data_IF_401715392301
#
_entry.id   IF_401715392301
#
_cell.length_a   1.000
_cell.length_b   1.000
_cell.length_c   1.000
_cell.angle_alpha   90.00
_cell.angle_beta   90.00
_cell.angle_gamma   90.00
#
_symmetry.space_group_name_H-M   'P 1'
#
loop_
_entity.id
_entity.type
_entity.pdbx_description
1 polymer ?
#
# COMPACT_ATOMS: atom_id res chain seq x y z
N UNK A 1 3.93 -10.84 -9.74
CA UNK A 1 2.33 -10.58 -9.37
C UNK A 1 1.80 -9.17 -10.30
N UNK A 2 0.68 -9.12 -10.32
CA UNK A 2 0.07 -8.14 -11.28
C UNK A 2 0.16 -6.96 -10.69
N UNK A 3 0.47 -6.34 -11.38
CA UNK A 3 0.64 -4.60 -10.73
C UNK A 3 -0.39 -3.65 -11.03
N UNK A 4 -1.28 -3.88 -11.86
CA UNK A 4 -2.82 -3.35 -11.65
C UNK A 4 -3.60 -3.80 -10.83
N UNK A 5 -3.69 -5.13 -9.88
CA UNK A 5 -4.23 -5.56 -9.16
C UNK A 5 -3.33 -5.23 -7.57
N UNK A 6 -2.10 -4.63 -7.37
CA UNK A 6 -1.39 -4.28 -6.34
C UNK A 6 -1.87 -2.75 -6.23
N UNK A 7 -1.88 -2.01 -7.16
CA UNK A 7 -2.03 -0.40 -7.50
C UNK A 7 -3.64 -0.27 -6.80
N UNK A 8 -4.23 -1.24 -7.15
CA UNK A 8 -5.82 -0.86 -6.56
C UNK A 8 -6.41 -1.31 -5.60
N UNK A 9 -5.46 -2.54 -4.73
CA UNK A 9 -5.89 -2.72 -3.30
C UNK A 9 -5.06 -1.71 -2.43
N UNK A 10 -3.77 -1.27 -2.61
CA UNK A 10 -2.85 -0.20 -2.22
C UNK A 10 -4.23 1.20 -2.54
N UNK A 11 -4.60 1.73 -3.05
CA UNK A 11 -5.84 2.49 -3.14
C UNK A 11 -6.44 1.57 -2.60
N UNK A 12 -7.53 0.81 -2.80
CA UNK A 12 -8.46 0.74 -1.57
C UNK A 12 -8.39 0.65 -0.28
N UNK A 13 -6.92 0.11 0.17
CA UNK A 13 -6.38 0.24 1.23
C UNK A 13 -6.67 1.41 1.99
N UNK A 14 -6.08 2.77 1.02
CA UNK A 14 -6.12 4.15 1.47
C UNK A 14 -7.73 4.68 1.65
N UNK A 15 -8.58 3.97 0.82
CA UNK A 15 -9.62 4.67 0.78
C UNK A 15 -10.61 4.40 2.17
N UNK A 16 -10.15 3.18 2.92
CA UNK A 16 -10.49 3.19 4.06
C UNK A 16 -10.21 3.80 5.09
N UNK A 17 -8.99 4.78 4.77
CA UNK A 17 -8.60 6.11 5.77
C UNK A 17 -9.30 7.05 5.66
N UNK A 18 -10.36 7.03 4.45
CA UNK A 18 -11.73 8.11 4.03
C UNK A 18 -11.26 9.84 4.80
N UNK A 19 -11.12 9.57 6.02
CA UNK A 19 -10.63 10.84 6.48
C UNK A 19 -9.41 11.61 6.31
N UNK A 20 -8.57 10.84 5.58
CA UNK A 20 -7.00 11.69 5.61
C UNK A 20 -6.94 12.24 4.10
N UNK A 21 -7.90 11.81 2.92
CA UNK A 21 -7.79 12.31 1.88
C UNK A 21 -8.03 13.73 1.24
N UNK A 22 -8.90 14.39 2.27
CA UNK A 22 -8.70 15.82 2.49
C UNK A 22 -7.22 16.26 3.07
N UNK A 23 -6.49 15.48 4.21
CA UNK A 23 -5.34 15.63 4.94
C UNK A 23 -4.01 15.60 4.41
N UNK A 24 -4.07 14.77 2.99
CA UNK A 24 -2.85 13.87 2.93
C UNK A 24 -3.04 13.46 1.49
N UNK A 25 -2.26 14.48 0.57
CA UNK A 25 -2.83 14.54 -0.41
C UNK A 25 -1.54 13.22 -1.17
N UNK A 26 -2.19 11.79 -1.34
CA UNK A 26 -1.35 10.63 -2.11
C UNK A 26 -1.03 11.62 -3.43
N UNK A 27 0.34 11.08 -3.51
CA UNK A 27 0.94 11.41 -4.62
C UNK A 27 0.92 9.90 -5.42
N UNK A 28 0.77 10.17 -7.07
CA UNK A 28 1.03 8.64 -7.75
C UNK A 28 2.31 8.05 -7.51
N UNK A 29 3.52 8.84 -7.21
CA UNK A 29 4.87 8.71 -6.86
C UNK A 29 4.75 7.71 -5.55
N UNK A 30 4.19 8.37 -4.89
CA UNK A 30 4.40 7.43 -3.44
C UNK A 30 3.23 6.20 -3.47
N UNK A 31 2.36 5.77 -4.29
CA UNK A 31 1.86 4.98 -4.75
C UNK A 31 2.74 3.68 -5.25
N UNK A 32 3.15 4.71 -6.50
CA UNK A 32 4.42 3.37 -6.69
C UNK A 32 5.66 2.93 -6.10
N UNK A 33 6.26 4.10 -4.87
CA UNK A 33 6.98 3.61 -4.28
C UNK A 33 6.27 2.37 -2.95
N UNK A 34 5.11 2.61 -2.51
CA UNK A 34 4.45 1.76 -1.75
C UNK A 34 4.48 0.26 -2.64
N UNK A 35 3.87 0.44 -3.79
CA UNK A 35 3.66 -0.45 -4.27
C UNK A 35 5.36 -1.55 -4.77
N UNK A 36 6.17 -0.94 -4.81
CA UNK A 36 7.46 -1.71 -4.94
C UNK A 36 7.61 -2.22 -3.44
N UNK A 37 7.20 -1.36 -2.34
CA UNK A 37 7.51 -2.05 -1.25
C UNK A 37 7.11 -3.29 -0.65
N UNK A 38 5.82 -3.18 -0.94
CA UNK A 38 4.73 -4.02 -0.88
C UNK A 38 5.42 -5.79 -1.85
N UNK A 39 6.22 -5.38 -3.36
CA UNK A 39 6.39 -6.56 -3.48
C UNK A 39 7.96 -7.11 -3.09
N UNK A 40 8.51 -6.10 -2.38
CA UNK A 40 10.06 -6.45 -2.30
C UNK A 40 9.75 -7.79 -0.53
N UNK A 41 8.78 -6.71 0.37
CA UNK A 41 8.64 -7.81 1.06
C UNK A 41 7.66 -9.30 0.80
N UNK A 42 6.77 -8.92 0.07
CA UNK A 42 6.05 -10.49 -0.90
C UNK A 42 7.17 -11.36 -1.23
N UNK A 43 8.30 -10.61 -1.68
CA UNK A 43 9.36 -11.42 -2.27
C UNK A 43 10.52 -12.29 -1.18
N UNK A 44 10.07 -11.55 -0.17
CA UNK A 44 11.37 -11.94 1.24
C UNK A 44 10.36 -12.97 1.76
N UNK A 45 8.67 -12.73 2.24
CA UNK A 45 8.12 -13.08 2.92
C UNK A 45 7.15 -13.76 2.09
N UNK A 46 7.06 -15.00 2.11
CA UNK A 46 5.96 -16.04 1.11
C UNK A 46 5.06 -16.54 1.99
N UNK A 47 4.91 -16.40 3.10
CA UNK A 47 3.93 -16.67 3.99
C UNK A 47 2.95 -15.54 4.43
N UNK A 48 3.31 -14.93 4.59
CA UNK A 48 2.64 -13.67 4.74
C UNK A 48 1.42 -12.95 3.42
N UNK A 49 0.41 -12.47 3.87
CA UNK A 49 -0.94 -12.51 2.47
C UNK A 49 -0.67 -11.33 2.07
N UNK A 50 -0.81 -11.31 0.49
CA UNK A 50 -0.98 -9.67 0.41
C UNK A 50 -1.09 -8.57 1.17
N UNK A 51 -2.73 -9.01 1.65
CA UNK A 51 -3.15 -7.88 2.10
C UNK A 51 -2.59 -7.62 3.74
N UNK A 52 -2.27 -8.50 4.44
CA UNK A 52 -1.15 -8.05 5.70
C UNK A 52 -0.54 -7.36 5.71
N UNK A 53 0.34 -7.23 4.32
CA UNK A 53 1.49 -6.68 3.92
C UNK A 53 1.38 -5.08 3.45
N UNK A 54 0.45 -5.08 2.63
CA UNK A 54 -0.29 -3.86 2.00
C UNK A 54 -0.85 -3.20 3.21
N UNK A 55 -1.25 -3.83 4.10
CA UNK A 55 -2.17 -3.11 5.16
C UNK A 55 -1.12 -2.73 6.70
N UNK A 56 0.48 -3.49 6.88
CA UNK A 56 1.12 -2.92 7.66
C UNK A 56 2.26 -1.36 6.81
N UNK A 57 2.50 -2.06 5.56
CA UNK A 57 2.66 -1.13 4.76
C UNK A 57 2.08 0.34 4.70
N UNK A 58 0.48 0.40 4.50
CA UNK A 58 -0.07 1.63 4.58
C UNK A 58 0.15 2.06 5.71
N UNK A 59 -0.05 1.17 6.77
CA UNK A 59 -0.51 1.87 8.29
C UNK A 59 1.32 2.48 8.53
N UNK A 60 2.33 2.27 8.54
CA UNK A 60 3.25 2.79 8.31
C UNK A 60 3.24 4.31 7.36
N UNK A 61 3.25 4.12 6.00
CA UNK A 61 3.35 5.32 5.78
C UNK A 61 2.31 6.36 6.35
N UNK A 62 1.13 6.00 6.62
CA UNK A 62 0.11 7.01 7.49
C UNK A 62 0.59 7.28 8.58
N UNK A 63 1.14 7.02 9.47
CA UNK A 63 1.52 7.36 10.93
C UNK A 63 2.86 7.82 11.01
N UNK A 64 3.72 7.89 10.11
CA UNK A 64 5.17 9.08 9.55
C UNK A 64 4.52 10.09 9.35
#
# INVERSE_FOLDING_TARGET
MDEKLLLKMVRNCFLQYEYLIESFPLHEEDIVHLCQEVQRIKENDKESSLHDIIQDVVYEYVTQ
#
